data_IF_828166733894
#
_entry.id   IF_828166733894
#
_cell.length_a   1.000
_cell.length_b   1.000
_cell.length_c   1.000
_cell.angle_alpha   90.00
_cell.angle_beta   90.00
_cell.angle_gamma   90.00
#
_symmetry.space_group_name_H-M   'P 1'
#
loop_
_entity.id
_entity.type
_entity.pdbx_description
1 polymer ?
#
# COMPACT_ATOMS: atom_id res chain seq x y z
N UNK A 1 -28.83 5.51 -52.95
CA UNK A 1 -29.45 4.91 -51.70
C UNK A 1 -28.48 4.19 -51.03
N UNK A 2 -27.20 5.06 -50.93
CA UNK A 2 -25.77 4.75 -50.78
C UNK A 2 -25.22 5.57 -49.23
N UNK A 3 -25.56 6.77 -48.95
CA UNK A 3 -25.22 7.64 -48.23
C UNK A 3 -25.54 7.49 -46.81
N UNK A 4 -26.95 6.96 -46.92
CA UNK A 4 -27.52 6.67 -45.46
C UNK A 4 -27.34 5.27 -45.07
N UNK A 5 -26.06 3.91 -45.63
CA UNK A 5 -25.87 3.39 -45.19
C UNK A 5 -24.06 3.14 -44.34
N UNK A 6 -23.50 4.37 -45.04
CA UNK A 6 -21.95 4.74 -44.60
C UNK A 6 -21.83 5.29 -43.78
N UNK A 7 -22.78 6.48 -43.15
CA UNK A 7 -23.23 7.23 -41.78
C UNK A 7 -23.35 6.50 -40.94
N UNK A 8 -24.42 5.42 -41.24
CA UNK A 8 -24.62 4.44 -40.24
C UNK A 8 -23.84 3.70 -39.53
N UNK A 9 -22.92 2.72 -40.37
CA UNK A 9 -21.81 1.83 -40.31
C UNK A 9 -20.52 3.32 -39.57
N UNK A 10 -20.35 4.40 -39.91
CA UNK A 10 -19.24 5.29 -39.27
C UNK A 10 -20.18 5.39 -37.79
N UNK A 11 -21.10 5.55 -37.77
CA UNK A 11 -21.77 5.89 -36.24
C UNK A 11 -21.93 4.75 -35.05
N UNK A 12 -21.71 3.55 -35.89
CA UNK A 12 -22.05 2.09 -35.34
C UNK A 12 -20.63 2.30 -34.22
N UNK A 13 -19.71 2.50 -35.32
CA UNK A 13 -18.42 1.90 -35.22
C UNK A 13 -17.53 2.50 -34.40
N UNK A 14 -18.37 4.50 -34.03
CA UNK A 14 -17.88 5.05 -33.10
C UNK A 14 -18.51 4.79 -31.51
N UNK A 15 -19.62 3.94 -31.63
CA UNK A 15 -20.23 3.63 -30.44
C UNK A 15 -19.99 2.81 -29.91
N UNK A 16 -19.50 1.71 -30.43
CA UNK A 16 -18.23 0.14 -30.42
C UNK A 16 -17.29 0.74 -29.70
N UNK A 17 -16.56 1.69 -29.91
CA UNK A 17 -14.92 2.10 -29.65
C UNK A 17 -15.44 3.14 -28.15
N UNK A 18 -16.37 3.77 -28.01
CA UNK A 18 -17.24 4.51 -26.65
C UNK A 18 -17.25 3.51 -25.64
N UNK A 19 -18.09 2.46 -26.12
CA UNK A 19 -18.28 1.52 -24.88
C UNK A 19 -17.17 0.28 -24.92
N UNK A 20 -16.65 0.36 -25.53
CA UNK A 20 -15.05 -0.29 -25.18
C UNK A 20 -14.06 0.15 -23.92
N UNK A 21 -14.01 1.31 -24.58
CA UNK A 21 -13.31 2.46 -23.99
C UNK A 21 -14.50 3.21 -22.37
N UNK A 22 -15.52 3.11 -22.35
CA UNK A 22 -16.11 2.77 -21.06
C UNK A 22 -15.75 1.33 -19.75
N UNK A 23 -16.45 0.37 -20.67
CA UNK A 23 -15.74 -0.84 -20.24
C UNK A 23 -14.30 -0.95 -19.60
N UNK A 24 -13.28 -0.65 -20.37
CA UNK A 24 -11.94 -0.41 -19.77
C UNK A 24 -11.55 0.44 -18.59
N UNK A 25 -12.21 1.68 -18.59
CA UNK A 25 -12.23 2.60 -17.82
C UNK A 25 -12.67 1.70 -16.66
N UNK A 26 -13.88 1.54 -16.71
CA UNK A 26 -14.26 0.19 -15.31
C UNK A 26 -14.21 -0.83 -14.84
N UNK A 27 -13.46 -1.51 -15.79
CA UNK A 27 -12.97 -2.71 -15.42
C UNK A 27 -11.46 -2.43 -14.53
N UNK A 28 -10.54 -1.18 -15.05
CA UNK A 28 -9.16 -0.35 -14.20
C UNK A 28 -9.92 0.36 -12.62
N UNK A 29 -10.96 0.25 -13.10
CA UNK A 29 -11.52 1.23 -11.58
C UNK A 29 -12.24 0.25 -10.48
N UNK A 30 -12.82 -1.07 -10.97
CA UNK A 30 -12.64 -2.26 -10.24
C UNK A 30 -11.46 -3.15 -9.44
N UNK A 31 -10.58 -2.65 -10.65
CA UNK A 31 -9.09 -3.64 -10.49
C UNK A 31 -8.43 -2.93 -10.04
N UNK A 32 -7.59 -1.38 -9.98
CA UNK A 32 -7.10 -0.42 -8.57
C UNK A 32 -7.97 -0.19 -7.78
N UNK A 33 -8.36 -1.71 -6.93
CA UNK A 33 -8.45 -1.28 -5.43
C UNK A 33 -6.77 -1.07 -5.22
N UNK A 34 -6.87 -0.48 -4.03
CA UNK A 34 -5.54 0.36 -3.63
C UNK A 34 -5.09 -0.66 -2.91
N UNK A 35 -5.46 -2.23 -2.99
CA UNK A 35 -4.35 -3.17 -2.00
C UNK A 35 -2.62 -2.78 -1.79
N UNK A 36 -2.58 -2.84 -0.99
CA UNK A 36 -0.87 -2.37 -0.29
C UNK A 36 -0.42 -3.32 -1.10
N UNK A 37 0.92 -3.39 -2.04
CA UNK A 37 2.23 -4.38 -2.50
C UNK A 37 2.39 -5.22 -1.16
N UNK A 38 3.37 -6.51 -1.09
CA UNK A 38 4.26 -6.82 -0.28
C UNK A 38 5.72 -6.28 0.27
N UNK A 39 5.80 -6.09 1.52
CA UNK A 39 6.74 -5.19 1.72
C UNK A 39 7.19 -3.94 1.24
N UNK A 40 5.88 -3.01 0.92
CA UNK A 40 5.83 -1.71 0.50
C UNK A 40 6.51 -0.92 1.41
N UNK A 41 6.35 0.37 1.23
CA UNK A 41 6.97 1.40 2.04
C UNK A 41 5.84 2.34 2.46
N UNK A 42 5.71 2.39 3.00
CA UNK A 42 4.56 3.53 3.90
C UNK A 42 5.62 4.97 4.87
N UNK A 43 7.12 5.10 4.91
CA UNK A 43 7.66 6.17 5.32
C UNK A 43 7.02 7.25 5.60
N UNK A 44 6.59 7.96 6.00
CA UNK A 44 6.08 9.83 5.73
C UNK A 44 4.83 9.61 4.95
N UNK A 45 3.97 8.40 5.02
CA UNK A 45 3.42 8.22 4.44
C UNK A 45 1.59 8.58 5.09
N UNK A 46 0.73 9.29 4.50
CA UNK A 46 -0.70 8.94 5.14
C UNK A 46 -1.62 8.09 4.41
N UNK A 47 -2.35 7.31 4.97
CA UNK A 47 -3.34 6.07 5.19
C UNK A 47 -4.74 6.36 6.04
N UNK A 48 -4.40 7.58 6.17
CA UNK A 48 -5.89 7.25 7.46
C UNK A 48 -7.08 7.17 6.90
N UNK A 49 -7.32 7.43 5.42
CA UNK A 49 -8.70 7.42 4.41
C UNK A 49 -8.84 6.01 4.08
N UNK A 50 -7.68 4.82 4.34
CA UNK A 50 -8.36 3.87 3.96
C UNK A 50 -8.85 3.11 4.90
N UNK A 51 -9.43 1.72 4.03
CA UNK A 51 -9.97 0.55 5.02
C UNK A 51 -9.17 -0.16 4.80
N UNK A 52 -8.06 -1.00 6.15
CA UNK A 52 -7.39 -1.77 6.19
C UNK A 52 -7.24 -3.27 6.72
N UNK A 53 -8.73 -3.04 7.61
CA UNK A 53 -9.35 -4.01 8.52
C UNK A 53 -9.01 -5.89 8.19
N UNK A 54 -8.89 -6.03 6.57
CA UNK A 54 -8.85 -7.45 5.98
C UNK A 54 -7.32 -7.35 5.34
N UNK A 55 -6.54 -6.54 5.80
CA UNK A 55 -4.85 -5.86 4.78
C UNK A 55 -3.93 -6.88 5.65
N UNK A 56 -3.83 -8.51 5.24
CA UNK A 56 -3.02 -9.19 6.07
C UNK A 56 -1.29 -8.76 5.88
N UNK A 57 -1.00 -8.17 4.71
CA UNK A 57 0.31 -7.41 3.86
C UNK A 57 0.68 -6.56 5.15
N UNK A 58 0.13 -5.60 6.02
CA UNK A 58 0.30 -4.70 6.66
C UNK A 58 1.43 -4.58 7.63
N UNK A 59 1.59 -5.95 8.36
CA UNK A 59 2.98 -6.30 9.10
C UNK A 59 4.27 -6.53 8.36
N UNK A 60 3.74 -6.46 7.55
CA UNK A 60 5.46 -6.96 6.50
C UNK A 60 5.51 -5.19 6.01
N UNK A 61 4.96 -4.19 5.59
CA UNK A 61 5.37 -2.61 5.38
C UNK A 61 6.23 -2.55 6.49
N UNK A 62 7.26 -1.38 5.46
CA UNK A 62 8.09 -0.39 6.27
C UNK A 62 7.04 0.83 6.68
N UNK A 63 7.29 1.40 8.10
CA UNK A 63 6.89 2.75 8.33
C UNK A 63 7.59 3.07 9.35
N UNK A 64 6.70 4.78 9.95
CA UNK A 64 7.85 5.47 10.57
C UNK A 64 6.77 6.11 11.48
N UNK A 65 6.99 6.73 12.41
CA UNK A 65 7.09 7.51 12.85
C UNK A 65 5.78 9.01 12.57
N UNK A 66 6.01 8.50 11.30
CA UNK A 66 5.39 9.93 10.10
C UNK A 66 4.37 9.57 9.33
N UNK A 67 4.19 8.14 9.80
CA UNK A 67 3.26 7.26 9.03
C UNK A 67 1.84 7.56 9.70
N UNK A 68 0.90 8.09 8.33
CA UNK A 68 -0.42 8.45 9.55
C UNK A 68 -1.49 7.35 9.11
N UNK A 69 -1.40 6.58 10.37
CA UNK A 69 -2.46 5.45 10.19
C UNK A 69 -4.10 6.31 9.92
N UNK A 70 -5.34 5.05 9.63
CA UNK A 70 -6.86 4.87 9.86
C UNK A 70 -7.10 5.09 11.50
N UNK A 71 -8.54 5.15 11.53
CA UNK A 71 -9.05 5.03 12.77
C UNK A 71 -8.93 3.76 13.34
N UNK A 72 -8.85 2.89 14.56
CA UNK A 72 -8.58 1.81 14.74
C UNK A 72 -9.74 0.66 14.38
N UNK A 73 -11.31 1.04 13.91
CA UNK A 73 -11.83 0.37 13.36
C UNK A 73 -11.76 -0.14 12.09
N UNK A 74 -10.88 0.70 11.55
CA UNK A 74 -10.37 0.24 10.16
C UNK A 74 -9.04 -0.44 10.00
N UNK A 75 -8.24 -0.91 11.16
CA UNK A 75 -7.09 -1.54 11.19
C UNK A 75 -7.64 -3.47 11.34
N UNK A 76 -6.18 -4.08 11.11
CA UNK A 76 -6.16 -5.25 11.46
C UNK A 76 -6.81 -5.23 12.77
N UNK A 77 -7.45 -6.33 13.18
CA UNK A 77 -7.70 -7.02 14.82
C UNK A 77 -5.87 -6.65 15.40
N UNK A 78 -5.71 -6.49 16.40
CA UNK A 78 -4.70 -6.32 17.43
C UNK A 78 -3.67 -5.95 16.57
N UNK A 79 -3.59 -5.14 15.46
CA UNK A 79 -2.54 -4.49 14.52
C UNK A 79 -2.25 -2.73 15.48
N UNK A 80 -1.54 -2.91 16.27
CA UNK A 80 -1.10 -1.26 16.95
C UNK A 80 0.04 -0.82 15.90
N UNK A 81 0.30 -0.09 15.37
CA UNK A 81 1.51 0.76 15.02
C UNK A 81 2.29 1.45 16.17
N UNK A 82 2.07 1.31 17.35
CA UNK A 82 2.58 2.26 17.98
C UNK A 82 3.51 1.14 19.27
N UNK A 83 3.00 0.18 19.44
CA UNK A 83 3.27 -1.27 20.15
C UNK A 83 3.89 -1.95 19.39
N UNK A 84 4.01 -1.94 18.13
CA UNK A 84 4.84 -2.53 16.95
C UNK A 84 6.50 -1.57 17.23
N UNK A 85 6.00 -0.13 17.07
CA UNK A 85 7.21 0.40 16.88
C UNK A 85 8.01 0.18 18.11
N UNK A 86 7.80 0.58 19.51
CA UNK A 86 8.56 0.39 20.60
C UNK A 86 9.15 -1.10 20.90
N UNK A 87 8.49 -1.90 19.88
CA UNK A 87 9.20 -3.67 20.27
C UNK A 87 10.42 -3.26 19.03
N UNK A 88 10.28 -2.89 18.06
CA UNK A 88 11.58 -2.48 17.63
C UNK A 88 12.83 -1.76 17.90
N UNK A 89 12.16 -0.84 18.96
CA UNK A 89 13.26 0.19 19.54
C UNK A 89 14.10 -0.86 20.80
N UNK A 90 13.57 -1.56 21.22
CA UNK A 90 13.81 -3.24 22.10
C UNK A 90 13.54 -4.33 21.95
N UNK A 91 13.89 -5.32 21.34
CA UNK A 91 13.36 -6.39 20.73
C UNK A 91 14.10 -7.09 21.66
N UNK A 92 14.89 -6.67 22.99
CA UNK A 92 15.19 -7.96 23.92
C UNK A 92 16.50 -8.72 23.52
N UNK A 93 17.47 -8.34 22.82
CA UNK A 93 18.63 -9.01 22.01
C UNK A 93 19.91 -8.17 23.42
N UNK A 94 19.14 -7.63 24.47
CA UNK A 94 20.22 -6.84 24.74
C UNK A 94 21.21 -6.30 24.24
N UNK A 95 20.84 -5.43 23.46
CA UNK A 95 21.94 -4.67 22.62
C UNK A 95 22.54 -3.61 23.70
N UNK A 96 21.99 -2.68 24.76
CA UNK A 96 21.57 -2.12 25.26
C UNK A 96 22.99 -1.94 26.71
N UNK A 97 22.71 -3.61 26.62
CA UNK A 97 23.70 -3.91 28.31
C UNK A 97 25.15 -4.40 27.45
N UNK A 98 25.38 -4.88 26.24
CA UNK A 98 26.29 -4.95 25.42
C UNK A 98 27.18 -3.58 24.95
N UNK A 99 26.46 -2.79 24.45
CA UNK A 99 26.69 -1.51 24.68
C UNK A 99 27.47 -0.95 25.44
N UNK A 100 26.73 -1.15 26.79
CA UNK A 100 27.16 -0.52 28.31
C UNK A 100 28.17 -0.94 28.99
N UNK A 101 28.79 -2.45 28.19
CA UNK A 101 29.80 -2.75 28.59
C UNK A 101 31.05 -2.03 27.26
N UNK A 102 30.77 -1.30 26.64
CA UNK A 102 31.95 -1.19 25.64
C UNK A 102 31.86 -1.79 24.54
N UNK A 103 31.20 -2.68 23.88
CA UNK A 103 30.87 -3.46 22.91
C UNK A 103 29.94 -3.08 21.70
N UNK A 104 30.53 -1.95 20.95
CA UNK A 104 29.77 -0.85 20.37
C UNK A 104 29.95 -1.22 18.80
N UNK A 105 30.63 -2.60 18.38
CA UNK A 105 30.63 -2.88 16.95
C UNK A 105 32.18 -2.09 16.31
N UNK A 106 32.69 -1.23 16.50
CA UNK A 106 33.64 0.02 16.86
C UNK A 106 35.15 -1.01 16.39
N UNK A 107 35.27 -1.14 14.99
CA UNK A 107 36.09 -1.33 14.42
C UNK A 107 36.06 -2.81 13.18
N UNK A 108 34.72 -3.62 13.73
CA UNK A 108 33.72 -4.53 12.73
C UNK A 108 33.75 -4.09 11.49
N UNK A 109 34.36 -4.64 10.51
CA UNK A 109 33.77 -4.82 8.77
C UNK A 109 32.53 -5.44 8.85
N UNK A 110 31.49 -4.70 8.33
CA UNK A 110 30.43 -5.29 8.10
C UNK A 110 30.40 -5.49 6.67
N UNK A 111 29.95 -6.65 5.86
CA UNK A 111 30.65 -6.95 4.20
C UNK A 111 28.48 -6.87 3.58
#
# INVERSE_FOLDING_TARGET
>A
MTRRKRFKKSVLFVVLVVLSIAGIIIFKCITDSGALQAFGDLCGRSIQNRDLSGCEVLYIQRFDSRTKWPEPTKLPTGFDPASIMEIGKDPGLNIRELHARGITGKGVGVA
#
